data_IF_193807776640
#
_entry.id   IF_193807776640
#
_cell.length_a   1.000
_cell.length_b   1.000
_cell.length_c   1.000
_cell.angle_alpha   90.00
_cell.angle_beta   90.00
_cell.angle_gamma   90.00
#
_symmetry.space_group_name_H-M   'P 1'
#
loop_
_entity.id
_entity.type
_entity.pdbx_description
1 polymer ?
#
# COMPACT_ATOMS: atom_id res chain seq x y z
N UNK A 1 25.44 -11.68 -10.66
CA UNK A 1 24.59 -13.19 -9.78
C UNK A 1 23.52 -13.76 -10.39
N UNK A 2 23.01 -14.84 -11.63
CA UNK A 2 22.20 -15.17 -12.12
C UNK A 2 21.56 -15.76 -10.73
N UNK A 3 20.06 -15.14 -10.66
CA UNK A 3 18.73 -15.82 -9.90
C UNK A 3 18.37 -17.07 -10.62
N UNK A 4 18.38 -17.92 -9.61
CA UNK A 4 17.85 -19.56 -10.17
C UNK A 4 15.91 -19.52 -9.79
N UNK A 5 15.14 -19.57 -10.55
CA UNK A 5 13.83 -19.53 -10.18
C UNK A 5 13.32 -20.65 -10.63
N UNK A 6 14.13 -21.65 -10.87
CA UNK A 6 13.81 -22.82 -11.29
C UNK A 6 13.71 -23.83 -9.83
N UNK A 7 14.54 -23.29 -8.82
CA UNK A 7 14.16 -24.51 -7.44
C UNK A 7 13.45 -24.12 -7.24
N UNK A 8 12.26 -24.92 -6.35
CA UNK A 8 11.24 -24.59 -5.51
C UNK A 8 11.82 -24.52 -4.45
N UNK A 9 11.13 -24.17 -3.19
CA UNK A 9 11.37 -23.99 -1.66
C UNK A 9 10.31 -24.52 -1.27
N UNK A 10 10.70 -25.84 -0.40
CA UNK A 10 9.85 -26.36 0.32
C UNK A 10 9.51 -25.51 1.44
N UNK A 11 8.28 -25.36 2.00
CA UNK A 11 7.61 -23.99 3.04
C UNK A 11 7.00 -25.10 3.63
N UNK A 12 6.57 -26.34 3.66
CA UNK A 12 5.74 -26.78 5.01
C UNK A 12 6.72 -26.67 6.06
N UNK A 13 6.05 -26.72 7.16
CA UNK A 13 6.70 -26.75 8.64
C UNK A 13 7.65 -25.90 8.96
N UNK A 14 8.04 -24.63 8.12
CA UNK A 14 8.25 -23.85 8.37
C UNK A 14 7.72 -22.14 9.25
N UNK A 15 6.58 -22.65 9.44
CA UNK A 15 5.51 -21.56 10.31
C UNK A 15 4.50 -21.06 8.95
N UNK A 16 4.62 -21.64 7.97
CA UNK A 16 4.14 -20.54 6.70
C UNK A 16 3.03 -20.13 7.09
N UNK A 17 2.42 -19.28 6.94
CA UNK A 17 1.19 -18.59 6.45
C UNK A 17 0.06 -19.29 5.36
N UNK A 18 0.88 -19.59 4.47
CA UNK A 18 0.47 -19.67 3.05
C UNK A 18 0.28 -21.31 3.00
N UNK A 19 1.51 -22.12 3.07
CA UNK A 19 1.31 -23.71 3.31
C UNK A 19 1.06 -24.46 4.27
N UNK A 20 1.27 -24.07 5.52
CA UNK A 20 0.69 -24.48 7.11
C UNK A 20 -0.33 -24.28 7.67
N UNK A 21 -0.78 -23.13 6.94
CA UNK A 21 -2.62 -23.17 7.04
C UNK A 21 -3.34 -24.31 6.41
N UNK A 22 -3.02 -25.03 5.54
CA UNK A 22 -3.96 -25.96 4.66
C UNK A 22 -3.72 -27.31 4.89
N UNK A 23 -4.94 -28.09 5.63
CA UNK A 23 -4.59 -29.86 6.65
C UNK A 23 -4.64 -30.64 5.72
N UNK A 24 -3.96 -30.42 4.27
CA UNK A 24 -4.16 -31.04 3.44
C UNK A 24 -3.06 -31.39 2.89
N UNK A 25 -2.05 -32.31 2.65
CA UNK A 25 -0.65 -32.34 1.90
C UNK A 25 -0.61 -32.31 0.14
N UNK A 26 -2.10 -32.21 -0.65
CA UNK A 26 -1.82 -32.52 -1.94
C UNK A 26 -2.64 -30.80 -2.40
N UNK A 27 -2.91 -29.79 -1.16
CA UNK A 27 -3.20 -28.76 -1.27
C UNK A 27 -2.41 -27.57 -2.21
N UNK A 28 -2.51 -27.35 -3.14
CA UNK A 28 -1.63 -26.29 -3.74
C UNK A 28 -2.07 -24.78 -3.19
N UNK A 29 -1.77 -24.13 -2.32
CA UNK A 29 -2.30 -22.61 -2.04
C UNK A 29 -1.77 -21.77 -2.88
N UNK A 30 -2.73 -20.85 -3.56
CA UNK A 30 -3.53 -19.74 -4.57
C UNK A 30 -3.81 -18.40 -3.46
N UNK A 31 -4.04 -18.39 -2.70
CA UNK A 31 -4.80 -17.64 -1.71
C UNK A 31 -4.13 -16.58 -1.29
N UNK A 32 -2.43 -16.07 -0.51
CA UNK A 32 -1.68 -15.36 0.05
C UNK A 32 -0.56 -15.36 -1.43
N UNK A 33 -0.58 -13.68 -1.42
CA UNK A 33 0.12 -12.90 -2.63
C UNK A 33 1.27 -13.16 -1.78
N UNK A 34 1.82 -14.17 -1.19
CA UNK A 34 3.73 -14.23 -1.02
C UNK A 34 4.44 -15.21 -1.86
N UNK A 35 5.60 -15.10 -2.49
CA UNK A 35 6.03 -16.12 -3.50
C UNK A 35 6.72 -17.33 -2.86
N UNK A 36 7.13 -18.42 -3.68
CA UNK A 36 7.85 -19.41 -3.06
C UNK A 36 9.55 -19.47 -3.16
N UNK A 37 9.84 -18.60 -4.22
CA UNK A 37 11.19 -18.30 -3.94
C UNK A 37 11.86 -17.66 -2.76
N UNK A 38 12.82 -17.91 -2.57
CA UNK A 38 13.68 -17.57 -2.15
C UNK A 38 14.09 -15.91 -2.44
N UNK A 39 14.32 -14.67 -1.30
CA UNK A 39 14.22 -13.49 -1.23
C UNK A 39 15.75 -13.52 -1.97
N UNK A 40 15.76 -11.73 -2.63
CA UNK A 40 17.43 -11.40 -2.84
C UNK A 40 18.51 -11.68 -1.98
N UNK A 41 19.72 -12.69 -2.27
CA UNK A 41 20.28 -12.56 -1.62
C UNK A 41 21.18 -11.38 -1.01
N UNK A 42 21.24 -10.06 -1.36
CA UNK A 42 22.01 -8.92 -0.82
C UNK A 42 20.78 -8.45 0.75
N UNK A 43 19.58 -8.82 0.42
CA UNK A 43 18.94 -8.94 1.30
C UNK A 43 18.95 -9.85 2.45
N UNK A 44 19.03 -11.21 2.68
CA UNK A 44 19.55 -12.16 2.95
C UNK A 44 20.78 -11.89 4.07
N UNK A 45 21.88 -11.28 3.67
CA UNK A 45 23.12 -10.61 3.94
C UNK A 45 22.95 -9.73 4.62
N UNK A 46 22.39 -8.78 4.71
CA UNK A 46 22.55 -7.20 4.82
C UNK A 46 21.51 -8.07 6.43
N UNK A 47 20.33 -8.75 6.33
CA UNK A 47 19.93 -9.25 7.40
C UNK A 47 21.15 -10.07 8.87
N UNK A 48 21.76 -10.80 8.19
CA UNK A 48 22.93 -11.61 8.78
C UNK A 48 23.78 -10.71 9.58
N UNK A 49 24.47 -9.82 8.89
CA UNK A 49 24.69 -8.96 9.49
C UNK A 49 24.01 -7.97 10.61
N UNK A 50 23.20 -7.79 10.46
CA UNK A 50 22.16 -7.10 11.50
C UNK A 50 22.11 -8.45 12.58
N UNK A 51 22.04 -9.67 12.50
CA UNK A 51 21.65 -10.97 13.53
C UNK A 51 23.27 -10.89 14.06
N UNK A 52 24.69 -10.84 13.21
CA UNK A 52 25.62 -10.90 14.18
C UNK A 52 26.30 -9.66 14.49
N UNK A 53 25.23 -8.51 14.83
CA UNK A 53 25.57 -7.17 15.69
C UNK A 53 25.18 -7.50 17.28
N UNK A 54 24.05 -8.65 17.68
CA UNK A 54 23.71 -9.24 18.31
C UNK A 54 23.31 -7.96 19.69
N UNK A 55 22.97 -6.59 19.30
CA UNK A 55 21.85 -6.08 19.49
C UNK A 55 20.75 -5.60 18.88
N UNK A 56 19.44 -6.08 19.64
CA UNK A 56 18.31 -5.44 19.22
C UNK A 56 17.16 -4.75 19.69
N UNK A 57 17.67 -3.10 20.60
CA UNK A 57 17.70 -2.45 21.22
C UNK A 57 16.45 -1.49 20.43
N UNK A 58 15.84 -0.82 20.65
CA UNK A 58 15.00 0.41 20.01
C UNK A 58 15.98 1.44 18.81
N UNK A 59 15.26 1.39 17.86
CA UNK A 59 16.61 1.99 16.50
C UNK A 59 15.41 3.02 15.84
N UNK A 60 16.14 3.65 15.24
CA UNK A 60 15.37 4.48 13.94
C UNK A 60 15.80 4.23 12.97
N UNK A 61 14.45 4.71 11.94
CA UNK A 61 15.05 4.42 10.47
C UNK A 61 15.91 5.34 10.16
N UNK A 62 17.09 4.70 9.18
CA UNK A 62 18.37 5.52 9.00
C UNK A 62 17.88 6.31 7.63
N UNK A 63 18.26 7.50 7.51
CA UNK A 63 18.52 8.20 6.68
C UNK A 63 18.46 7.50 4.90
N UNK A 64 19.96 6.70 4.90
CA UNK A 64 19.69 5.75 3.66
C UNK A 64 18.79 4.84 3.25
N UNK A 65 17.57 4.46 4.25
CA UNK A 65 16.54 4.17 4.11
C UNK A 65 15.67 5.12 3.29
N UNK A 66 15.58 6.31 3.56
CA UNK A 66 14.20 7.05 2.99
C UNK A 66 15.37 7.79 1.07
N UNK A 67 16.75 7.58 1.67
CA UNK A 67 16.82 8.22 -0.01
C UNK A 67 17.27 6.55 -1.12
N UNK A 68 17.48 5.72 -0.58
CA UNK A 68 16.79 4.48 -1.37
C UNK A 68 15.31 4.07 -1.66
N UNK A 69 14.17 4.47 -0.93
CA UNK A 69 13.22 4.35 -1.29
C UNK A 69 13.16 5.69 -2.46
N UNK A 70 13.32 6.70 -2.05
CA UNK A 70 13.77 8.25 -3.25
C UNK A 70 13.89 7.75 -4.43
N UNK A 71 15.39 7.03 -4.26
CA UNK A 71 16.21 6.64 -5.54
C UNK A 71 15.55 6.38 -6.20
N UNK A 72 14.94 4.68 -5.69
CA UNK A 72 13.99 3.91 -6.62
C UNK A 72 12.82 4.08 -6.83
N UNK A 73 11.74 4.83 -6.48
CA UNK A 73 10.74 5.72 -7.29
C UNK A 73 11.09 6.35 -8.52
N UNK A 74 12.21 7.65 -8.03
CA UNK A 74 12.68 8.13 -9.15
C UNK A 74 13.05 7.60 -10.58
N UNK A 75 14.10 6.14 -10.17
CA UNK A 75 14.80 5.62 -10.97
C UNK A 75 13.60 4.80 -12.18
N UNK A 76 12.79 3.96 -11.18
CA UNK A 76 12.29 3.13 -11.57
C UNK A 76 10.61 3.47 -12.23
N UNK A 77 10.00 4.62 -11.78
CA UNK A 77 8.69 5.15 -12.28
C UNK A 77 8.40 6.39 -12.32
N UNK A 78 9.77 7.09 -12.64
CA UNK A 78 9.89 8.29 -13.21
C UNK A 78 9.42 9.69 -12.02
N UNK A 79 8.57 9.32 -10.93
CA UNK A 79 8.61 9.93 -9.71
C UNK A 79 9.44 10.34 -8.73
N UNK A 80 9.42 11.51 -8.36
CA UNK A 80 10.02 12.56 -7.29
C UNK A 80 9.58 12.40 -5.84
N UNK A 81 10.10 11.73 -5.17
CA UNK A 81 9.48 11.88 -3.87
C UNK A 81 10.77 12.24 -2.83
N UNK A 82 10.19 13.72 -1.67
CA UNK A 82 11.31 13.70 -1.10
C UNK A 82 11.14 13.31 -0.05
N UNK A 83 12.35 13.26 0.93
CA UNK A 83 12.40 12.83 2.02
C UNK A 83 11.51 13.06 3.18
N UNK A 84 10.83 14.12 3.12
CA UNK A 84 10.09 14.57 4.37
C UNK A 84 8.60 14.57 3.65
N UNK A 85 8.41 13.58 2.39
CA UNK A 85 7.09 13.40 2.61
C UNK A 85 6.80 11.78 2.89
N UNK A 86 7.47 10.98 3.29
CA UNK A 86 7.82 10.06 3.36
C UNK A 86 7.38 9.45 5.27
N UNK A 87 6.46 8.49 5.55
CA UNK A 87 6.12 8.30 6.83
C UNK A 87 6.41 6.97 6.66
N UNK A 88 7.26 6.10 7.96
CA UNK A 88 7.67 4.90 7.70
C UNK A 88 6.56 4.15 8.48
N UNK A 89 6.27 2.90 8.29
CA UNK A 89 5.05 2.20 8.67
C UNK A 89 5.16 0.57 8.44
N UNK A 90 4.81 -0.45 9.57
CA UNK A 90 5.20 -1.53 9.75
C UNK A 90 4.69 -2.06 8.35
N UNK A 91 3.44 -1.66 7.66
CA UNK A 91 3.20 -2.47 6.32
C UNK A 91 1.79 -1.67 5.94
N UNK A 92 1.15 -2.09 4.78
CA UNK A 92 0.85 -0.99 4.37
C UNK A 92 -1.02 -1.33 4.94
N UNK A 93 -2.03 -2.07 5.43
CA UNK A 93 -2.69 -2.60 6.30
C UNK A 93 -2.76 -1.48 7.10
N UNK A 94 -2.00 -1.68 8.02
CA UNK A 94 -1.62 -0.32 9.53
C UNK A 94 -1.60 0.99 8.74
N UNK A 95 -1.22 1.19 8.04
CA UNK A 95 -0.51 2.33 6.84
C UNK A 95 -2.25 2.89 6.49
N UNK A 96 -2.91 2.07 5.63
CA UNK A 96 -4.31 2.37 5.50
C UNK A 96 -5.18 2.97 6.89
N UNK A 97 -5.36 1.91 7.58
CA UNK A 97 -6.00 2.05 9.05
C UNK A 97 -5.63 3.06 9.49
N UNK A 98 -3.86 3.75 9.68
CA UNK A 98 -4.16 4.61 10.52
C UNK A 98 -4.27 6.09 9.78
N UNK A 99 -4.51 5.94 8.32
CA UNK A 99 -4.45 7.41 7.22
C UNK A 99 -6.33 7.34 7.34
N UNK A 100 -6.90 6.50 7.66
CA UNK A 100 -8.47 6.20 7.54
C UNK A 100 -8.98 6.94 9.20
N UNK A 101 -8.45 6.56 10.14
CA UNK A 101 -8.21 7.15 11.58
C UNK A 101 -7.65 8.35 11.76
N UNK A 102 -6.83 8.97 10.98
CA UNK A 102 -6.44 10.55 10.81
C UNK A 102 -7.48 11.67 9.98
N UNK A 103 -8.28 10.87 9.20
CA UNK A 103 -8.57 11.86 8.34
C UNK A 103 -10.22 11.97 7.99
N UNK A 104 -11.05 10.43 8.84
CA UNK A 104 -12.22 10.44 8.82
C UNK A 104 -12.67 10.86 10.46
N UNK A 105 -14.10 10.53 10.76
CA UNK A 105 -15.01 10.69 11.63
C UNK A 105 -16.06 9.26 11.55
N UNK A 106 -16.16 8.95 13.07
CA UNK A 106 -17.51 7.27 13.09
C UNK A 106 -18.20 7.84 12.00
N UNK A 107 -18.76 7.39 11.15
CA UNK A 107 -19.60 7.17 10.16
C UNK A 107 -19.35 8.12 9.40
N UNK A 108 -18.34 8.76 9.02
CA UNK A 108 -17.83 9.02 7.36
C UNK A 108 -18.02 7.96 6.50
N UNK A 109 -18.02 8.54 5.28
CA UNK A 109 -18.06 7.31 3.83
C UNK A 109 -16.92 7.16 3.42
N UNK A 110 -16.19 5.98 3.27
CA UNK A 110 -15.19 5.65 2.50
C UNK A 110 -15.16 4.61 1.35
N UNK A 111 -14.77 5.33 0.35
CA UNK A 111 -15.37 4.86 -1.17
C UNK A 111 -14.45 3.93 -1.71
N UNK A 112 -14.17 2.57 -1.82
CA UNK A 112 -14.06 1.36 -2.61
C UNK A 112 -14.45 0.99 -3.77
N UNK A 113 -13.73 0.27 -4.71
CA UNK A 113 -14.03 -0.13 -5.99
C UNK A 113 -14.04 -1.58 -5.99
N UNK A 114 -15.33 -2.30 -5.69
CA UNK A 114 -15.18 -3.17 -5.47
C UNK A 114 -15.29 -4.66 -6.79
N UNK A 115 -14.61 -5.71 -6.93
CA UNK A 115 -13.80 -6.68 -6.09
C UNK A 115 -12.69 -6.11 -5.24
N UNK A 116 -12.80 -6.04 -4.16
CA UNK A 116 -11.02 -5.55 -3.82
C UNK A 116 -10.66 -6.05 -2.93
N UNK A 117 -9.47 -5.60 -2.01
CA UNK A 117 -8.89 -6.56 -1.24
C UNK A 117 -9.41 -6.06 0.05
N UNK A 118 -9.89 -7.75 0.62
CA UNK A 118 -10.64 -7.82 1.93
C UNK A 118 -9.95 -6.59 3.04
N UNK A 119 -8.84 -6.27 3.38
CA UNK A 119 -8.48 -5.96 4.33
C UNK A 119 -8.96 -4.55 4.05
N UNK A 120 -9.52 -4.24 2.92
CA UNK A 120 -9.84 -2.42 3.19
C UNK A 120 -11.36 -2.23 3.80
N UNK A 121 -12.10 -3.45 3.87
CA UNK A 121 -13.20 -3.76 4.45
C UNK A 121 -13.18 -3.50 6.13
N UNK A 122 -11.92 -4.03 6.20
CA UNK A 122 -12.11 -4.73 8.06
C UNK A 122 -11.72 -2.93 8.31
N UNK A 123 -10.70 -2.17 7.89
CA UNK A 123 -9.79 -1.48 8.11
C UNK A 123 -10.89 0.22 8.59
N UNK A 124 -11.52 0.03 7.49
CA UNK A 124 -12.98 0.72 7.46
C UNK A 124 -13.71 1.04 8.37
N UNK A 125 -14.00 -0.72 8.79
CA UNK A 125 -14.71 -1.05 10.20
C UNK A 125 -14.44 -0.59 11.30
N UNK A 126 -13.25 -1.25 11.29
CA UNK A 126 -12.41 -0.69 12.70
C UNK A 126 -12.23 0.65 12.95
N UNK A 127 -12.20 1.40 12.26
CA UNK A 127 -12.20 3.07 12.25
C UNK A 127 -13.72 3.42 12.49
N UNK A 128 -15.16 2.80 12.42
CA UNK A 128 -16.24 3.23 12.61
C UNK A 128 -16.67 3.87 11.41
N UNK A 129 -15.98 3.58 10.41
CA UNK A 129 -16.48 4.78 8.83
C UNK A 129 -17.66 3.31 8.46
N UNK A 130 -18.12 3.73 7.71
CA UNK A 130 -19.45 3.25 6.56
C UNK A 130 -18.46 2.94 4.87
N UNK A 131 -18.78 1.94 4.96
CA UNK A 131 -17.79 1.48 3.32
C UNK A 131 -19.22 1.66 2.29
N UNK A 132 -18.47 2.35 1.22
CA UNK A 132 -19.49 2.44 0.11
C UNK A 132 -18.75 2.05 -1.22
N UNK A 133 -19.52 1.05 -1.71
CA UNK A 133 -18.58 0.64 -3.35
C UNK A 133 -19.04 1.21 -4.05
N UNK A 134 -18.00 1.46 -5.27
CA UNK A 134 -18.40 1.78 -6.67
C UNK A 134 -17.74 0.96 -7.72
N UNK A 135 -18.85 -0.07 -7.40
CA UNK A 135 -18.23 -1.32 -8.14
C UNK A 135 -17.77 -1.54 -9.49
N UNK A 136 -16.82 -2.21 -9.79
CA UNK A 136 -16.00 -1.93 -11.20
C UNK A 136 -17.00 -3.13 -11.99
N UNK A 137 -17.15 -2.28 -13.19
CA UNK A 137 -17.54 -3.07 -14.50
C UNK A 137 -16.79 -4.29 -15.19
N UNK A 138 -17.46 -5.47 -15.44
CA UNK A 138 -16.57 -6.32 -16.18
C UNK A 138 -17.08 -6.56 -17.30
N UNK A 139 -15.50 -6.00 -18.00
CA UNK A 139 -15.84 -6.09 -19.73
C UNK A 139 -15.65 -7.50 -20.06
N UNK A 140 -16.90 -8.36 -20.76
CA UNK A 140 -16.06 -9.68 -21.08
C UNK A 140 -15.95 -9.20 -22.22
N UNK A 141 -15.85 -8.50 -23.37
CA UNK A 141 -15.28 -8.58 -24.39
C UNK A 141 -13.81 -7.93 -24.71
N UNK A 142 -13.15 -7.40 -23.41
CA UNK A 142 -11.83 -7.29 -23.11
C UNK A 142 -11.26 -8.04 -22.11
N UNK A 143 -11.79 -8.66 -21.42
CA UNK A 143 -11.91 -9.64 -20.39
C UNK A 143 -11.30 -8.53 -18.83
N UNK A 144 -11.54 -7.40 -18.81
CA UNK A 144 -10.99 -6.29 -17.71
C UNK A 144 -11.90 -5.94 -16.92
N UNK A 145 -11.45 -5.57 -15.97
CA UNK A 145 -12.79 -4.39 -14.88
C UNK A 145 -12.33 -3.08 -15.62
N UNK A 146 -13.58 -2.39 -15.20
CA UNK A 146 -13.38 -1.18 -15.73
C UNK A 146 -14.28 0.05 -14.56
N UNK A 147 -13.73 1.17 -14.74
CA UNK A 147 -14.40 2.19 -13.69
C UNK A 147 -15.76 2.64 -14.21
N UNK A 148 -16.57 2.34 -12.88
CA UNK A 148 -18.07 2.91 -13.17
C UNK A 148 -17.95 4.36 -13.07
N UNK A 149 -17.68 5.30 -13.94
CA UNK A 149 -17.06 6.82 -13.86
C UNK A 149 -18.68 7.51 -12.83
N UNK A 150 -19.61 7.28 -13.71
CA UNK A 150 -21.14 8.26 -13.45
C UNK A 150 -21.22 7.11 -11.95
N UNK A 151 -21.59 6.40 -11.48
CA UNK A 151 -21.57 5.94 -10.39
C UNK A 151 -20.50 6.25 -9.47
N UNK A 152 -18.88 6.15 -9.71
CA UNK A 152 -18.04 7.22 -8.50
C UNK A 152 -18.67 8.45 -8.36
N UNK A 153 -18.85 9.28 -9.66
CA UNK A 153 -19.08 10.62 -9.28
C UNK A 153 -20.39 10.75 -8.01
N UNK A 154 -21.38 9.89 -8.54
CA UNK A 154 -22.94 9.95 -7.71
C UNK A 154 -22.53 9.77 -6.49
N UNK A 155 -21.28 8.63 -6.37
CA UNK A 155 -21.00 8.48 -4.87
C UNK A 155 -20.25 9.52 -3.98
N UNK A 156 -19.43 10.07 -4.93
CA UNK A 156 -18.19 11.16 -4.52
C UNK A 156 -19.55 12.29 -3.63
N UNK A 157 -20.76 12.67 -4.56
CA UNK A 157 -21.62 13.87 -4.24
C UNK A 157 -21.91 13.42 -2.90
N UNK A 158 -21.88 12.71 -1.73
CA UNK A 158 -22.80 12.38 -0.62
C UNK A 158 -21.93 13.15 0.44
N UNK A 159 -21.94 14.10 1.20
CA UNK A 159 -21.69 15.02 2.01
C UNK A 159 -20.71 14.03 2.89
N UNK A 160 -20.89 12.86 3.40
CA UNK A 160 -20.33 12.15 4.46
C UNK A 160 -19.10 11.85 3.77
N UNK A 161 -18.57 11.95 2.36
CA UNK A 161 -17.90 10.87 1.50
C UNK A 161 -16.35 12.09 2.00
N UNK A 162 -15.65 11.38 2.80
CA UNK A 162 -14.12 11.67 2.68
C UNK A 162 -13.02 11.08 2.57
N UNK A 163 -12.92 9.99 2.28
CA UNK A 163 -11.60 8.79 1.87
C UNK A 163 -12.30 7.94 0.12
N UNK A 164 -11.50 8.17 -1.00
CA UNK A 164 -11.13 6.48 -1.74
C UNK A 164 -9.89 5.94 -1.55
N UNK A 165 -10.27 4.91 -0.86
CA UNK A 165 -9.33 3.91 -0.82
C UNK A 165 -8.96 3.40 -2.65
N UNK A 166 -7.95 3.11 -3.15
CA UNK A 166 -7.43 3.48 -5.32
C UNK A 166 -6.47 1.93 -4.27
N UNK A 167 -6.78 0.70 -5.04
CA UNK A 167 -5.97 -0.06 -5.37
C UNK A 167 -5.13 -0.21 -6.54
N UNK A 168 -3.61 0.46 -6.68
CA UNK A 168 -3.22 0.40 -8.19
C UNK A 168 -1.45 -0.29 -7.84
N UNK A 169 -1.24 -0.88 -8.50
CA UNK A 169 -2.43 -2.04 -9.15
C UNK A 169 -3.88 -2.69 -8.41
N UNK A 170 -4.68 -3.05 -9.44
CA UNK A 170 -5.40 -3.41 -8.61
C UNK A 170 -6.01 -5.00 -8.40
N UNK A 171 -5.64 -5.28 -6.78
CA UNK A 171 -6.27 -6.25 -6.49
C UNK A 171 -7.46 -6.58 -5.99
N UNK A 172 -8.65 -7.85 -6.71
CA UNK A 172 -7.71 -8.96 -7.26
C UNK A 172 -8.07 -8.84 -8.66
N UNK A 173 -8.67 -7.62 -9.08
CA UNK A 173 -9.03 -7.60 -10.54
C UNK A 173 -8.04 -7.52 -11.62
N UNK A 174 -7.00 -7.57 -11.15
CA UNK A 174 -5.82 -7.81 -12.49
C UNK A 174 -5.47 -6.31 -13.05
N UNK A 175 -6.11 -5.36 -12.97
CA UNK A 175 -6.00 -4.15 -13.42
C UNK A 175 -4.69 -3.32 -13.27
N UNK A 176 -3.98 -2.76 -14.05
CA UNK A 176 -3.20 -1.74 -13.74
C UNK A 176 -3.58 -0.16 -14.85
N UNK A 177 -3.99 0.62 -13.58
CA UNK A 177 -4.70 2.02 -14.41
C UNK A 177 -3.95 2.85 -14.78
N UNK A 178 -4.56 3.15 -16.23
CA UNK A 178 -3.97 4.33 -17.27
C UNK A 178 -3.80 5.44 -16.28
N UNK A 179 -3.04 6.25 -17.18
CA UNK A 179 -2.70 8.17 -16.40
C UNK A 179 -3.83 8.26 -16.66
N UNK A 180 -4.89 8.29 -17.77
CA UNK A 180 -6.05 9.18 -17.92
C UNK A 180 -7.19 8.58 -16.86
N UNK A 181 -7.30 6.97 -16.57
CA UNK A 181 -8.03 6.72 -15.90
C UNK A 181 -7.79 7.12 -13.95
N UNK A 182 -7.16 7.03 -13.78
CA UNK A 182 -6.53 7.51 -12.55
C UNK A 182 -6.23 9.34 -12.66
N UNK A 183 -5.91 10.36 -13.71
CA UNK A 183 -6.43 11.93 -13.55
C UNK A 183 -7.60 12.15 -13.67
N UNK A 184 -8.85 11.16 -14.23
CA UNK A 184 -9.75 11.09 -14.02
C UNK A 184 -10.75 11.14 -12.30
N UNK A 185 -10.04 10.13 -11.91
CA UNK A 185 -10.39 9.86 -10.18
C UNK A 185 -10.09 10.92 -9.83
N UNK A 186 -8.75 11.39 -10.03
CA UNK A 186 -8.42 12.50 -8.66
C UNK A 186 -9.32 13.40 -9.11
N UNK A 187 -9.51 13.83 -10.35
CA UNK A 187 -10.45 15.05 -10.80
C UNK A 187 -11.90 15.33 -10.30
N UNK A 188 -12.82 14.04 -10.42
CA UNK A 188 -13.71 13.83 -9.78
C UNK A 188 -13.27 14.00 -8.10
N UNK A 189 -12.57 12.90 -7.69
CA UNK A 189 -12.01 13.17 -6.04
C UNK A 189 -11.79 14.67 -5.49
N UNK A 190 -11.57 15.61 -6.32
CA UNK A 190 -10.64 16.93 -5.85
C UNK A 190 -12.09 17.83 -6.07
N UNK A 191 -12.64 17.35 -7.40
CA UNK A 191 -14.10 18.45 -7.02
C UNK A 191 -15.33 18.28 -6.26
N UNK A 192 -15.34 16.92 -5.45
CA UNK A 192 -16.21 16.80 -4.28
C UNK A 192 -15.39 16.43 -2.92
N UNK A 193 -14.08 17.17 -3.15
CA UNK A 193 -13.03 16.81 -1.66
C UNK A 193 -12.85 16.47 -1.02
N UNK A 194 -12.58 14.99 -1.68
CA UNK A 194 -12.87 13.26 -0.93
C UNK A 194 -11.28 13.37 -1.27
N UNK A 195 -10.49 12.69 -0.30
CA UNK A 195 -9.04 12.21 -0.65
C UNK A 195 -8.80 10.84 -0.79
N UNK A 196 -7.79 11.13 -1.99
CA UNK A 196 -7.34 9.27 -2.20
C UNK A 196 -6.55 8.94 -2.06
N UNK A 197 -6.80 7.57 -1.15
CA UNK A 197 -5.53 6.72 -0.64
C UNK A 197 -5.14 5.22 -1.68
N UNK A 198 -3.85 5.64 -2.23
CA UNK A 198 -3.97 4.67 -2.90
C UNK A 198 -2.53 3.85 -2.30
N UNK A 199 -3.33 2.13 -2.66
CA UNK A 199 -2.69 1.35 -2.55
C UNK A 199 -1.71 0.80 -3.36
N UNK A 200 -0.16 0.87 -3.34
CA UNK A 200 0.57 0.78 -4.10
C UNK A 200 1.44 -0.51 -3.82
N UNK A 201 1.15 -1.34 -3.46
CA UNK A 201 2.16 -2.52 -2.65
C UNK A 201 2.32 -3.51 -3.86
N UNK A 202 1.34 -3.38 -4.79
CA UNK A 202 1.68 -3.57 -6.24
C UNK A 202 2.53 -3.26 -7.38
N UNK A 203 3.14 -2.04 -6.80
CA UNK A 203 3.59 -1.40 -8.19
C UNK A 203 4.73 -1.77 -8.89
N UNK A 204 5.30 -2.59 -8.51
CA UNK A 204 6.31 -3.70 -9.15
C UNK A 204 6.20 -4.65 -9.53
N UNK A 205 5.30 -5.34 -9.74
CA UNK A 205 4.01 -6.78 -10.12
C UNK A 205 3.49 -6.30 -11.57
N UNK A 206 3.59 -5.43 -12.41
CA UNK A 206 3.41 -5.41 -13.49
C UNK A 206 3.26 -6.33 -14.73
N UNK A 207 2.22 -6.59 -14.65
CA UNK A 207 3.09 -7.74 -16.23
C UNK A 207 2.36 -7.39 -17.88
N UNK A 208 3.48 -8.54 -18.68
CA UNK A 208 3.28 -7.81 -19.62
C UNK A 208 3.33 -6.17 -20.27
N UNK A 209 3.23 -5.34 -21.16
CA UNK A 209 3.75 -4.13 -21.22
C UNK A 209 3.28 -3.16 -20.86
N UNK A 210 2.49 -3.37 -19.38
CA UNK A 210 1.96 -2.47 -18.66
C UNK A 210 2.65 -1.97 -17.67
N UNK A 211 2.76 -0.27 -17.98
CA UNK A 211 2.90 0.43 -17.47
C UNK A 211 2.22 1.03 -16.02
N UNK A 212 2.85 1.04 -14.79
CA UNK A 212 2.10 1.50 -13.81
C UNK A 212 2.72 2.90 -13.42
N UNK A 213 1.77 3.40 -13.42
CA UNK A 213 1.58 5.06 -13.34
C UNK A 213 1.35 5.20 -11.48
N UNK A 214 2.28 6.06 -10.68
CA UNK A 214 2.02 6.35 -9.52
C UNK A 214 0.88 7.28 -9.50
N UNK A 215 -0.34 7.24 -8.67
CA UNK A 215 -0.96 8.09 -8.15
C UNK A 215 -0.11 9.54 -7.82
N UNK A 216 0.57 9.29 -6.75
CA UNK A 216 1.59 10.98 -6.36
C UNK A 216 2.41 11.45 -7.90
N UNK A 217 2.71 11.09 -8.63
CA UNK A 217 2.88 11.47 -10.48
C UNK A 217 1.99 12.09 -10.75
N UNK A 218 0.66 12.64 -10.60
CA UNK A 218 0.09 13.23 -11.37
C UNK A 218 0.04 14.34 -11.40
N UNK A 219 -0.05 15.45 -11.88
CA UNK A 219 -0.16 17.16 -11.66
C UNK A 219 -0.14 17.24 -10.25
N UNK A 220 0.41 18.29 -9.91
CA UNK A 220 0.40 18.54 -8.40
C UNK A 220 -1.04 19.35 -7.69
N UNK A 221 -1.57 19.88 -8.49
CA UNK A 221 -2.57 20.50 -8.25
C UNK A 221 -3.99 18.94 -7.97
N UNK A 222 -3.75 17.77 -8.35
CA UNK A 222 -4.69 16.69 -8.24
C UNK A 222 -3.91 15.81 -7.50
N UNK A 223 -2.67 15.36 -6.91
CA UNK A 223 -2.29 14.58 -6.60
C UNK A 223 -1.89 15.25 -5.01
N UNK A 224 -1.31 16.14 -4.86
CA UNK A 224 -0.49 17.11 -3.54
C UNK A 224 -1.30 16.45 -2.36
N UNK A 225 -2.67 16.44 -2.08
CA UNK A 225 -3.63 15.64 -1.49
C UNK A 225 -3.35 14.67 -0.77
N UNK A 226 -3.03 13.74 -2.14
CA UNK A 226 -3.28 12.72 -1.89
C UNK A 226 -2.10 11.69 -1.44
N UNK A 227 -2.70 9.69 -1.04
CA UNK A 227 -1.63 9.54 -0.09
C UNK A 227 -1.54 8.28 -0.73
N UNK A 228 0.14 7.44 -0.67
CA UNK A 228 0.33 7.01 -1.51
C UNK A 228 0.66 5.57 -0.44
N UNK A 229 0.11 4.47 -0.27
CA UNK A 229 1.38 3.09 0.98
C UNK A 229 1.58 1.95 -0.14
N UNK A 230 2.72 2.17 0.08
CA UNK A 230 3.92 1.39 -0.85
C UNK A 230 4.90 0.42 0.21
N UNK A 231 5.41 -0.92 -0.36
CA UNK A 231 5.67 -1.53 0.41
C UNK A 231 6.77 -2.07 -0.60
N UNK A 232 8.09 -2.83 -0.34
CA UNK A 232 8.64 -4.06 -0.64
C UNK A 232 8.07 -5.34 -0.46
N UNK A 233 7.14 -5.57 0.11
CA UNK A 233 6.92 -6.76 0.90
C UNK A 233 6.63 -7.34 -0.61
N UNK A 234 5.74 -7.11 -1.00
CA UNK A 234 5.29 -8.71 -2.14
C UNK A 234 6.28 -8.27 -3.87
N UNK A 235 7.57 -7.85 -3.55
CA UNK A 235 8.00 -7.47 -5.08
C UNK A 235 9.35 -8.32 -4.82
N UNK A 236 9.49 -8.27 -3.59
CA UNK A 236 11.01 -9.02 -2.60
C UNK A 236 10.69 -9.92 -2.03
N UNK A 237 9.41 -10.49 -1.70
CA UNK A 237 8.84 -11.49 -0.96
C UNK A 237 9.55 -11.59 -0.03
N UNK A 238 9.10 -9.96 0.82
CA UNK A 238 9.57 -9.94 2.39
C UNK A 238 8.34 -9.44 3.33
N UNK A 239 7.70 -9.69 3.03
CA UNK A 239 5.79 -9.52 4.13
C UNK A 239 6.49 -9.78 5.67
N UNK A 240 7.26 -10.66 6.18
CA UNK A 240 7.30 -10.91 7.28
C UNK A 240 8.55 -10.10 7.97
N UNK A 241 8.98 -8.73 6.79
CA UNK A 241 9.64 -8.56 7.75
C UNK A 241 8.92 -6.71 8.00
N UNK A 242 7.86 -6.76 7.61
CA UNK A 242 6.85 -6.00 8.06
C UNK A 242 6.84 -4.31 7.67
N UNK A 243 7.61 -3.77 6.38
CA UNK A 243 8.49 -2.86 6.15
C UNK A 243 6.93 -2.21 4.92
N UNK A 244 6.81 -0.52 5.23
CA UNK A 244 5.79 -0.22 4.42
C UNK A 244 6.12 1.34 4.66
N UNK A 245 5.98 2.14 3.64
CA UNK A 245 5.67 3.84 3.76
C UNK A 245 4.59 4.07 3.34
N UNK A 246 4.24 5.37 3.94
CA UNK A 246 2.95 6.58 3.60
C UNK A 246 4.03 7.41 2.74
N UNK A 247 3.36 8.09 1.96
CA UNK A 247 3.83 9.12 0.92
C UNK A 247 2.68 10.07 0.71
N UNK A 248 3.15 11.18 1.48
CA UNK A 248 1.88 12.73 1.51
C UNK A 248 3.02 14.10 1.36
N UNK A 249 2.32 14.52 0.22
CA UNK A 249 3.04 15.78 0.60
C UNK A 249 2.50 17.41 0.73
N UNK A 250 1.21 16.92 1.38
CA UNK A 250 0.78 17.72 2.19
C UNK A 250 1.13 17.15 3.46
N UNK A 251 2.04 18.46 4.36
CA UNK A 251 2.38 18.14 5.47
C UNK A 251 1.67 18.30 6.85
N UNK A 252 0.20 19.15 6.61
CA UNK A 252 -0.73 19.38 7.55
C UNK A 252 -1.59 17.46 7.56
N UNK A 253 -1.64 17.01 6.95
CA UNK A 253 -2.32 15.50 6.50
C UNK A 253 -1.27 14.84 6.59
N UNK A 254 0.18 14.84 6.91
CA UNK A 254 0.98 14.26 7.03
C UNK A 254 1.48 14.06 8.65
N UNK A 255 0.99 15.62 9.10
CA UNK A 255 1.72 15.39 10.85
C UNK A 255 -0.29 14.61 11.33
N UNK A 256 -1.21 15.02 10.61
CA UNK A 256 -1.93 14.39 11.27
C UNK A 256 -2.59 12.75 11.23
N UNK A 257 -1.55 12.43 10.40
CA UNK A 257 -0.84 10.60 9.87
C UNK A 257 -0.58 10.13 10.85
N UNK A 258 0.64 11.13 11.16
CA UNK A 258 1.83 10.62 12.18
C UNK A 258 1.49 10.28 13.96
N UNK A 259 0.42 11.46 13.93
CA UNK A 259 -0.31 11.51 15.13
C UNK A 259 -1.12 10.39 15.15
N UNK A 260 -2.09 9.88 14.48
CA UNK A 260 -2.58 8.55 14.41
C UNK A 260 -2.11 7.54 14.82
N UNK A 261 -0.84 7.22 14.09
CA UNK A 261 0.41 5.81 14.24
C UNK A 261 0.77 6.33 15.66
N UNK A 262 1.06 7.32 16.37
CA UNK A 262 1.62 7.44 17.48
C UNK A 262 0.48 7.08 18.88
N UNK A 263 -0.87 7.28 18.64
CA UNK A 263 -1.81 7.11 19.59
C UNK A 263 -2.18 5.73 19.58
N UNK A 264 -1.72 4.85 18.10
CA UNK A 264 -1.93 3.38 18.18
C UNK A 264 -0.43 2.55 19.16
N UNK A 265 0.29 3.37 19.91
CA UNK A 265 1.28 2.80 21.01
C UNK A 265 2.75 2.15 20.05
N UNK A 266 2.63 2.17 18.38
CA UNK A 266 3.25 2.25 17.67
C UNK A 266 4.57 2.81 17.88
N UNK A 267 5.74 1.72 18.36
CA UNK A 267 6.64 1.57 19.07
C UNK A 267 7.89 2.31 18.10
N UNK A 268 7.93 2.80 17.02
CA UNK A 268 8.38 3.32 16.19
C UNK A 268 8.72 4.72 16.87
N UNK A 269 9.85 4.88 17.38
CA UNK A 269 10.15 6.29 17.84
C UNK A 269 10.28 7.33 17.08
N UNK A 270 9.38 8.15 17.01
CA UNK A 270 9.32 9.56 15.96
C UNK A 270 9.11 10.77 16.91
N UNK A 271 8.75 10.71 18.41
CA UNK A 271 8.92 11.68 18.81
C UNK A 271 9.95 11.82 20.07
N UNK A 272 10.41 12.50 20.89
CA UNK A 272 11.40 12.78 21.78
C UNK A 272 10.18 12.59 22.61
N UNK A 273 11.13 11.86 24.03
CA UNK A 273 10.18 11.49 24.69
C UNK A 273 10.27 13.00 25.79
N UNK A 274 9.38 12.89 26.63
CA UNK A 274 9.30 14.09 27.55
C UNK A 274 10.56 14.05 28.96
N UNK A 275 11.18 12.72 28.45
CA UNK A 275 12.25 12.79 29.83
C UNK A 275 13.32 12.61 29.08
N UNK A 276 13.31 12.96 27.59
CA UNK A 276 14.78 12.83 26.94
C UNK A 276 15.10 14.86 26.85
#
# INVERSE_FOLDING_TARGET
>A
MEYDFSRPTDRRGTDSYKWDSAPEADIIPLWVADMDFETFPGITEALQRRVAHGIFGYTRVPEAYYEAVCRWFKKRHGWHINREDIIYTSGVVPAVSAVIKALTLPGDQVIVQGPVYNCFFSSIRNNGCEMVSNSLIYNKEELRYEIDFDDLERKLKHERARLMLLCNPHNPGGRVWTRDELTRVAELCRKYGVRVVSDEIHCELTLYDNEYVPFGSLPDELSRGSITCCSPSKAFNTAGLQIANIVCRDAEVRNRIDRAININDCLLYTSPSPRD
#
